data_IF_814157210650
#
_entry.id   IF_814157210650
#
_cell.length_a   1.000
_cell.length_b   1.000
_cell.length_c   1.000
_cell.angle_alpha   90.00
_cell.angle_beta   90.00
_cell.angle_gamma   90.00
#
_symmetry.space_group_name_H-M   'P 1'
#
loop_
_entity.id
_entity.type
_entity.pdbx_description
1 polymer ?
#
# COMPACT_ATOMS: atom_id res chain seq x y z
N UNK A 1 -72.61 -5.72 -62.25
CA UNK A 1 -71.56 -4.74 -61.88
C UNK A 1 -71.46 -4.08 -60.84
N UNK A 2 -70.82 -4.35 -59.92
CA UNK A 2 -69.19 -4.69 -59.88
C UNK A 2 -68.44 -5.10 -58.15
N UNK A 3 -67.99 -6.28 -58.28
CA UNK A 3 -67.23 -6.25 -57.11
C UNK A 3 -66.15 -5.31 -56.62
N UNK A 4 -65.87 -5.44 -55.35
CA UNK A 4 -64.43 -5.41 -54.84
C UNK A 4 -64.59 -5.34 -53.03
N UNK A 5 -64.18 -6.19 -52.46
CA UNK A 5 -62.67 -7.09 -52.36
C UNK A 5 -61.94 -6.00 -52.15
N UNK A 6 -61.26 -5.93 -50.85
CA UNK A 6 -60.24 -5.73 -50.35
C UNK A 6 -59.93 -5.50 -48.35
N UNK A 7 -59.12 -6.19 -48.16
CA UNK A 7 -58.83 -7.21 -46.75
C UNK A 7 -58.14 -6.33 -45.61
N UNK A 8 -58.52 -6.56 -44.46
CA UNK A 8 -57.60 -6.26 -43.47
C UNK A 8 -56.22 -6.12 -42.97
N UNK A 9 -55.65 -4.88 -43.57
CA UNK A 9 -54.51 -4.48 -42.90
C UNK A 9 -53.68 -5.06 -41.84
N UNK A 10 -53.19 -6.10 -41.16
CA UNK A 10 -52.16 -6.33 -39.70
C UNK A 10 -51.11 -5.02 -39.95
N UNK A 11 -51.43 -4.12 -39.10
CA UNK A 11 -50.10 -3.47 -38.74
C UNK A 11 -49.48 -4.11 -37.16
N UNK A 12 -48.40 -4.60 -37.71
CA UNK A 12 -47.26 -5.16 -36.84
C UNK A 12 -46.95 -4.22 -36.02
N UNK A 13 -46.94 -3.76 -35.55
CA UNK A 13 -45.94 -2.38 -34.20
C UNK A 13 -45.23 -3.33 -34.10
N UNK A 14 -44.04 -3.32 -34.40
CA UNK A 14 -43.06 -3.22 -33.37
C UNK A 14 -42.16 -2.61 -32.49
N UNK A 15 -42.50 -3.57 -31.36
CA UNK A 15 -42.06 -3.11 -30.16
C UNK A 15 -40.57 -2.52 -30.11
N UNK A 16 -40.18 -1.47 -30.05
CA UNK A 16 -38.66 -1.24 -29.73
C UNK A 16 -38.99 -1.25 -27.87
N UNK A 17 -38.19 -2.22 -27.78
CA UNK A 17 -37.79 -2.50 -26.20
C UNK A 17 -36.06 -1.74 -26.34
N UNK A 18 -36.39 -0.53 -25.51
CA UNK A 18 -35.30 0.21 -24.83
C UNK A 18 -34.46 -0.72 -24.34
N UNK A 19 -33.53 -0.84 -24.67
CA UNK A 19 -32.64 -1.74 -23.84
C UNK A 19 -32.39 -0.78 -22.81
N UNK A 20 -33.12 -1.25 -21.57
CA UNK A 20 -32.38 -0.31 -20.30
C UNK A 20 -31.48 -0.33 -19.86
N UNK A 21 -30.16 0.21 -19.74
CA UNK A 21 -28.67 0.08 -19.32
C UNK A 21 -29.09 -0.32 -18.24
N UNK A 22 -28.78 -1.88 -17.85
CA UNK A 22 -28.53 -2.49 -16.59
C UNK A 22 -27.39 -1.87 -16.09
N UNK A 23 -27.83 -1.20 -14.76
CA UNK A 23 -27.22 -0.38 -14.24
C UNK A 23 -25.69 -0.93 -13.77
N UNK A 24 -24.64 -0.55 -13.92
CA UNK A 24 -23.33 -1.01 -13.48
C UNK A 24 -23.68 -1.40 -11.88
N UNK A 25 -23.47 -3.04 -11.16
CA UNK A 25 -23.36 -3.19 -10.43
C UNK A 25 -22.50 -2.20 -9.27
N UNK A 26 -22.34 -1.92 -8.36
CA UNK A 26 -21.15 -1.26 -7.65
C UNK A 26 -20.01 -2.05 -7.90
N UNK A 27 -19.19 -1.39 -8.41
CA UNK A 27 -17.72 -2.26 -8.69
C UNK A 27 -17.45 -2.12 -7.09
N UNK A 28 -17.59 -3.52 -6.47
CA UNK A 28 -16.94 -3.87 -5.40
C UNK A 28 -15.23 -3.30 -5.15
N UNK A 29 -15.42 -2.66 -4.70
CA UNK A 29 -13.76 -2.05 -5.05
C UNK A 29 -13.16 -2.75 -4.05
N UNK A 30 -12.32 -3.72 -4.64
CA UNK A 30 -11.46 -4.92 -3.77
C UNK A 30 -10.70 -3.94 -2.84
N UNK A 31 -10.97 -2.37 -2.23
CA UNK A 31 -10.02 -1.80 -1.06
C UNK A 31 -10.84 -2.32 -0.24
N UNK A 32 -9.95 -2.73 0.56
CA UNK A 32 -10.50 -2.97 2.42
C UNK A 32 -10.68 -1.93 2.67
N UNK A 33 -11.16 -1.39 3.84
CA UNK A 33 -11.54 0.23 4.43
C UNK A 33 -9.79 0.11 5.35
N UNK A 34 -10.41 -1.35 5.88
CA UNK A 34 -9.47 -1.60 7.33
C UNK A 34 -8.03 -1.55 6.79
N UNK A 35 -7.68 -1.39 5.50
CA UNK A 35 -6.07 -1.54 4.94
C UNK A 35 -6.06 -0.49 5.33
N UNK A 36 -6.91 0.46 4.38
CA UNK A 36 -6.62 1.54 4.05
C UNK A 36 -6.03 2.52 5.13
N UNK A 37 -7.19 2.38 6.34
CA UNK A 37 -6.95 3.01 8.05
C UNK A 37 -5.85 2.65 8.37
N UNK A 38 -5.46 1.49 8.02
CA UNK A 38 -4.27 1.24 9.03
C UNK A 38 -2.69 1.32 8.62
N UNK A 39 -2.76 1.67 7.44
CA UNK A 39 -1.43 1.43 6.32
C UNK A 39 -1.53 3.14 6.71
N UNK A 40 -2.47 4.08 6.20
CA UNK A 40 -2.69 5.64 7.01
C UNK A 40 -2.50 5.85 8.40
N UNK A 41 -2.83 4.88 9.61
CA UNK A 41 -2.17 5.24 10.69
C UNK A 41 -0.62 5.21 10.85
N UNK A 42 -0.12 4.24 9.94
CA UNK A 42 1.33 3.79 9.83
C UNK A 42 2.01 4.75 9.38
N UNK A 43 1.87 5.59 7.88
CA UNK A 43 2.57 6.55 7.23
C UNK A 43 2.14 7.65 8.59
N UNK A 44 1.49 7.95 9.16
CA UNK A 44 1.08 9.49 9.78
C UNK A 44 2.08 8.83 10.88
N UNK A 45 2.09 8.39 11.68
CA UNK A 45 2.97 7.64 12.60
C UNK A 45 4.70 7.70 12.01
N UNK A 46 4.81 7.73 11.17
CA UNK A 46 6.41 7.86 10.44
C UNK A 46 6.50 9.13 9.70
N UNK A 47 5.43 10.10 9.51
CA UNK A 47 5.70 11.49 9.10
C UNK A 47 6.07 11.99 10.67
N UNK A 48 5.09 12.34 11.58
CA UNK A 48 5.44 12.55 12.98
C UNK A 48 7.30 11.99 13.43
N UNK A 49 7.28 10.78 13.33
CA UNK A 49 8.53 10.57 13.31
C UNK A 49 9.74 11.07 12.76
N UNK A 50 9.61 11.47 11.56
CA UNK A 50 10.67 11.88 10.43
C UNK A 50 10.79 13.42 10.79
N UNK A 51 9.36 14.23 10.95
CA UNK A 51 9.37 15.75 11.70
C UNK A 51 9.88 15.90 13.31
N UNK A 52 9.77 14.98 13.85
CA UNK A 52 10.90 15.07 15.67
C UNK A 52 12.12 14.81 15.04
N UNK A 53 12.51 13.81 14.05
CA UNK A 53 14.50 13.72 13.55
C UNK A 53 14.61 14.90 13.54
N UNK A 54 13.64 15.55 12.54
CA UNK A 54 14.46 16.71 11.87
C UNK A 54 14.62 17.87 12.39
N UNK A 55 13.82 17.97 13.67
CA UNK A 55 14.01 19.02 14.90
C UNK A 55 15.21 18.74 15.99
N UNK A 56 15.65 17.42 15.94
CA UNK A 56 16.40 17.31 16.77
C UNK A 56 17.63 18.06 16.93
N UNK A 57 18.17 18.37 17.31
CA UNK A 57 19.23 19.33 17.60
C UNK A 57 20.59 18.57 18.88
N UNK A 58 21.12 17.33 18.15
CA UNK A 58 22.38 16.92 18.98
C UNK A 58 23.06 15.81 18.31
N UNK A 59 24.50 15.06 18.84
CA UNK A 59 25.43 14.48 18.44
C UNK A 59 25.14 13.44 17.35
N UNK A 60 23.64 13.92 16.89
CA UNK A 60 23.04 13.00 15.54
C UNK A 60 22.90 11.18 16.07
N UNK A 61 22.84 10.78 16.99
CA UNK A 61 22.45 9.85 17.39
C UNK A 61 20.77 9.36 17.52
N UNK A 62 20.23 10.21 18.18
CA UNK A 62 18.69 10.49 18.40
C UNK A 62 18.20 10.33 17.02
N UNK A 63 18.54 11.40 16.40
CA UNK A 63 18.33 11.81 14.97
C UNK A 63 18.42 10.49 14.16
N UNK A 64 19.49 10.36 14.28
CA UNK A 64 19.55 8.68 13.12
C UNK A 64 18.38 7.86 14.05
N UNK A 65 18.40 7.58 15.04
CA UNK A 65 17.14 6.80 15.83
C UNK A 65 15.74 6.64 15.29
N UNK A 66 15.50 8.50 15.21
CA UNK A 66 13.77 8.78 14.86
C UNK A 66 14.02 8.48 13.16
N UNK A 67 14.60 8.88 12.35
CA UNK A 67 14.89 8.41 10.82
C UNK A 67 14.86 7.09 10.77
N UNK A 68 15.31 6.18 11.61
CA UNK A 68 15.43 4.83 11.38
C UNK A 68 13.67 4.29 11.50
N UNK A 69 13.29 4.85 13.29
CA UNK A 69 11.87 4.27 13.30
C UNK A 69 10.89 5.13 12.65
N UNK A 70 11.04 5.88 11.95
CA UNK A 70 10.11 6.53 10.86
C UNK A 70 10.08 5.60 9.47
N UNK A 71 11.17 4.94 9.19
CA UNK A 71 11.41 3.80 7.87
C UNK A 71 10.77 2.35 8.62
N UNK A 72 10.60 2.25 9.51
CA UNK A 72 9.86 1.10 10.13
C UNK A 72 8.95 1.27 10.18
N UNK A 73 7.80 2.75 10.68
CA UNK A 73 6.91 2.72 10.09
C UNK A 73 6.02 3.23 9.07
N UNK A 74 6.67 3.51 7.96
CA UNK A 74 6.88 3.51 6.66
C UNK A 74 6.75 2.29 6.07
N UNK A 75 7.56 0.97 6.31
CA UNK A 75 7.57 -0.30 5.82
C UNK A 75 6.70 -1.00 6.22
N UNK A 76 6.16 -0.44 7.69
CA UNK A 76 4.78 -0.61 8.32
C UNK A 76 3.56 -1.05 7.47
N UNK A 77 3.12 0.55 7.00
CA UNK A 77 2.63 0.99 6.00
C UNK A 77 2.17 0.04 4.88
N UNK A 78 3.39 0.37 4.08
CA UNK A 78 3.35 -0.88 2.55
C UNK A 78 3.09 -2.46 3.49
N UNK A 79 3.86 -3.08 4.40
CA UNK A 79 3.56 -4.34 4.70
C UNK A 79 1.96 -4.59 4.76
N UNK A 80 1.19 -3.19 5.67
CA UNK A 80 -0.48 -3.44 5.87
C UNK A 80 -1.03 -3.76 4.44
N UNK A 81 -0.66 -3.10 3.43
CA UNK A 81 -1.14 -3.17 1.33
C UNK A 81 -0.78 -4.81 1.30
N UNK A 82 0.56 -5.01 0.96
CA UNK A 82 0.87 -6.23 0.39
C UNK A 82 0.42 -7.35 1.47
N UNK A 83 0.39 -7.39 2.95
CA UNK A 83 0.46 -8.42 3.48
C UNK A 83 -0.36 -8.02 4.67
N UNK A 84 -1.55 -7.75 4.87
CA UNK A 84 -2.90 -7.49 5.28
C UNK A 84 -3.19 -7.89 6.43
N UNK A 85 -3.13 -7.57 7.65
CA UNK A 85 -2.67 -8.21 9.32
C UNK A 85 -4.63 -8.46 8.99
N UNK A 86 -4.32 -9.99 9.31
CA UNK A 86 -5.57 -10.57 9.61
C UNK A 86 -5.66 -12.11 8.48
N UNK A 87 -4.85 -12.05 7.21
CA UNK A 87 -4.98 -13.42 6.40
C UNK A 87 -4.00 -14.21 7.09
N UNK A 88 -2.84 -13.98 7.99
CA UNK A 88 -1.75 -14.72 8.49
C UNK A 88 -1.45 -14.56 9.74
N UNK A 89 -2.02 -15.56 10.50
CA UNK A 89 -1.58 -15.62 11.97
C UNK A 89 -0.21 -15.51 12.18
N UNK A 90 0.36 -14.75 12.99
CA UNK A 90 1.24 -14.09 13.40
C UNK A 90 2.95 -15.22 13.95
N UNK A 91 3.34 -15.89 12.76
CA UNK A 91 3.92 -16.99 13.43
C UNK A 91 5.14 -16.37 13.90
N UNK A 92 5.14 -17.15 15.09
CA UNK A 92 6.28 -17.03 16.56
C UNK A 92 7.90 -17.36 15.28
N UNK A 93 8.56 -16.56 15.11
CA UNK A 93 9.66 -16.55 14.68
C UNK A 93 9.29 -15.36 13.61
N UNK A 94 8.63 -14.46 13.31
CA UNK A 94 8.82 -13.42 12.21
C UNK A 94 10.11 -12.68 12.28
N UNK A 95 10.31 -12.77 10.86
CA UNK A 95 11.22 -11.94 10.36
C UNK A 95 11.12 -10.57 10.25
N UNK A 96 12.29 -9.98 10.43
CA UNK A 96 12.18 -8.24 10.76
C UNK A 96 11.65 -7.67 9.30
N UNK A 97 11.10 -6.53 9.69
CA UNK A 97 10.19 -5.59 8.88
C UNK A 97 10.47 -5.95 7.43
N UNK A 98 12.53 -5.64 7.25
CA UNK A 98 12.65 -5.90 5.91
C UNK A 98 12.98 -7.20 5.73
N UNK A 99 13.11 -8.05 5.94
CA UNK A 99 12.86 -9.58 5.67
C UNK A 99 11.45 -9.52 4.81
N UNK A 100 10.21 -9.18 5.41
CA UNK A 100 8.82 -8.94 5.05
C UNK A 100 8.82 -8.12 4.04
N UNK A 101 9.55 -7.32 3.77
CA UNK A 101 9.50 -6.48 3.36
C UNK A 101 10.00 -7.06 1.53
N UNK A 102 11.44 -7.57 1.29
CA UNK A 102 11.71 -8.37 0.50
C UNK A 102 10.88 -9.66 0.22
N UNK A 103 9.99 -10.01 0.83
CA UNK A 103 9.13 -11.27 0.47
C UNK A 103 7.80 -10.99 -0.01
N UNK A 104 7.30 -9.69 0.66
CA UNK A 104 6.42 -9.11 -0.15
C UNK A 104 5.75 -8.43 -0.99
N UNK A 105 7.23 -7.03 -0.81
CA UNK A 105 7.07 -5.87 -1.50
C UNK A 105 8.41 -6.02 -2.00
N UNK A 106 8.95 -6.64 -3.01
CA UNK A 106 10.16 -6.72 -3.74
C UNK A 106 10.97 -5.54 -4.25
N UNK A 107 9.80 -4.95 -4.74
CA UNK A 107 9.80 -3.57 -5.51
C UNK A 107 10.72 -2.66 -4.38
N UNK A 108 10.82 -2.92 -3.08
CA UNK A 108 11.25 -2.31 -1.88
C UNK A 108 12.41 -2.67 -1.21
N UNK A 109 12.77 -3.85 -2.02
CA UNK A 109 13.95 -4.10 -1.45
C UNK A 109 15.18 -3.33 -1.19
N UNK A 110 15.97 -2.48 -2.10
CA UNK A 110 16.67 -1.75 -1.93
C UNK A 110 16.36 -1.09 -0.40
N UNK A 111 15.74 -0.09 -0.54
CA UNK A 111 15.04 0.34 1.06
C UNK A 111 15.29 -0.66 2.30
N UNK A 112 14.73 -1.79 2.30
CA UNK A 112 15.03 -2.55 2.77
C UNK A 112 16.64 -3.01 3.60
N UNK A 113 17.10 -3.43 2.15
CA UNK A 113 18.42 -4.30 2.35
C UNK A 113 19.31 -2.82 3.15
N UNK A 114 19.08 -1.50 2.78
CA UNK A 114 19.65 -0.31 3.21
C UNK A 114 19.64 0.19 4.79
N UNK A 115 17.85 -0.05 5.05
CA UNK A 115 17.81 -0.09 6.65
C UNK A 115 18.15 -1.52 7.12
N UNK A 116 17.99 -2.72 6.49
CA UNK A 116 18.54 -3.83 7.18
C UNK A 116 20.08 -3.63 8.10
N UNK A 117 20.72 -3.15 7.24
CA UNK A 117 22.61 -3.12 7.03
C UNK A 117 22.14 -2.39 8.47
N UNK A 118 21.36 -0.97 8.92
CA UNK A 118 21.69 -0.22 9.89
C UNK A 118 21.02 -0.59 11.23
N UNK A 119 20.49 -2.03 11.36
CA UNK A 119 19.50 -2.54 12.47
C UNK A 119 20.63 -2.72 13.48
N UNK A 120 21.70 -3.46 13.33
CA UNK A 120 22.93 -3.56 14.11
C UNK A 120 23.19 -1.96 14.87
N UNK A 121 23.18 -1.08 14.10
CA UNK A 121 23.88 0.44 14.56
C UNK A 121 22.50 1.07 15.10
N UNK A 122 21.67 0.80 14.90
CA UNK A 122 20.00 1.20 15.85
C UNK A 122 20.44 0.64 17.17
N UNK A 123 20.34 -0.76 17.39
CA UNK A 123 20.31 -1.20 18.44
C UNK A 123 21.47 -1.06 19.38
N UNK A 124 22.64 -0.49 18.53
CA UNK A 124 23.74 -0.32 19.94
C UNK A 124 23.62 1.36 20.69
N UNK A 125 22.70 2.22 19.49
CA UNK A 125 22.57 3.45 20.26
C UNK A 125 21.15 3.51 20.89
N UNK A 126 20.33 2.67 20.63
CA UNK A 126 19.51 2.75 21.78
C UNK A 126 20.07 2.07 23.11
N UNK A 127 20.68 1.62 23.17
CA UNK A 127 21.79 0.50 24.16
C UNK A 127 22.76 1.63 24.77
N UNK A 128 22.81 3.08 24.18
CA UNK A 128 23.88 3.81 24.51
C UNK A 128 24.97 3.49 24.12
N UNK A 129 25.20 2.69 23.11
CA UNK A 129 26.76 2.05 22.83
C UNK A 129 27.32 2.73 21.92
N UNK A 130 26.48 3.42 20.98
CA UNK A 130 26.68 4.69 20.09
C UNK A 130 26.25 6.10 20.58
N UNK A 131 26.64 6.91 20.96
CA UNK A 131 26.63 8.02 21.30
C UNK A 131 26.69 9.61 20.43
N UNK A 132 27.09 9.37 19.43
CA UNK A 132 27.37 10.35 18.65
C UNK A 132 27.15 9.21 17.21
N UNK A 133 26.55 10.38 16.18
CA UNK A 133 26.75 9.37 14.53
C UNK A 133 26.86 10.81 13.90
N UNK A 134 27.84 10.49 12.53
CA UNK A 134 28.08 11.58 11.86
C UNK A 134 26.93 12.23 11.53
N UNK A 135 26.70 13.49 11.06
CA UNK A 135 25.78 14.27 10.52
C UNK A 135 25.74 14.15 9.12
N UNK A 136 27.06 13.81 7.97
CA UNK A 136 26.18 13.46 6.93
C UNK A 136 25.87 11.97 6.72
N UNK A 137 26.38 11.24 7.57
CA UNK A 137 25.54 9.97 7.58
C UNK A 137 24.18 10.47 7.95
N UNK A 138 23.69 10.89 8.91
CA UNK A 138 22.60 11.07 9.45
C UNK A 138 21.71 12.07 8.28
N UNK A 139 22.38 12.65 7.28
CA UNK A 139 21.69 13.11 6.31
C UNK A 139 21.68 12.09 5.31
N UNK A 140 22.21 11.47 5.15
CA UNK A 140 21.49 10.01 3.86
C UNK A 140 20.52 9.19 4.57
N UNK A 141 20.34 8.98 5.66
CA UNK A 141 19.98 8.33 6.56
C UNK A 141 18.69 8.64 6.33
N UNK A 142 18.36 10.38 6.67
CA UNK A 142 17.40 11.35 6.42
C UNK A 142 16.90 11.16 4.86
N UNK A 143 17.68 10.99 4.04
CA UNK A 143 17.12 11.15 2.70
C UNK A 143 16.75 9.71 1.80
N UNK A 144 17.53 8.29 2.47
CA UNK A 144 16.26 7.66 2.21
C UNK A 144 15.25 6.84 3.23
N UNK A 145 14.31 7.67 4.27
CA UNK A 145 13.78 7.59 5.04
C UNK A 145 12.41 8.48 4.41
N UNK A 146 12.87 9.34 3.85
CA UNK A 146 11.93 10.66 2.85
C UNK A 146 11.72 9.72 1.64
N UNK A 147 12.81 9.12 1.37
CA UNK A 147 12.32 8.24 0.22
C UNK A 147 11.46 6.74 0.33
N UNK A 148 11.69 6.43 1.54
CA UNK A 148 10.32 5.31 2.13
C UNK A 148 9.28 5.78 2.20
N UNK A 149 9.03 6.91 2.91
CA UNK A 149 7.78 7.84 2.90
C UNK A 149 7.00 7.88 1.54
N UNK A 150 7.58 8.26 0.56
CA UNK A 150 7.08 8.08 -0.43
C UNK A 150 6.43 7.30 -1.42
N UNK A 151 7.04 6.08 -1.29
CA UNK A 151 6.99 4.93 -1.20
C UNK A 151 5.65 4.18 -1.15
N UNK A 152 5.95 4.55 0.53
CA UNK A 152 4.45 4.12 1.55
C UNK A 152 3.18 4.89 1.00
N UNK A 153 3.24 6.06 0.47
CA UNK A 153 2.26 7.18 -0.08
C UNK A 153 2.02 6.77 -1.20
N UNK A 154 2.73 6.35 -2.07
CA UNK A 154 2.60 5.80 -3.26
C UNK A 154 2.21 4.70 -3.25
N UNK A 155 2.14 3.80 -2.61
CA UNK A 155 1.35 2.41 -2.13
C UNK A 155 0.27 2.67 -2.03
N UNK A 156 -0.07 3.43 -1.03
CA UNK A 156 -1.46 3.38 -0.45
C UNK A 156 -2.31 4.37 -1.44
N UNK A 157 -1.94 4.98 -2.22
CA UNK A 157 -2.72 5.83 -3.10
C UNK A 157 -3.08 4.65 -3.98
N UNK A 158 -2.19 3.51 -4.48
CA UNK A 158 -2.43 3.04 -5.71
C UNK A 158 -3.50 2.09 -4.76
N UNK A 159 -3.33 1.28 -3.66
CA UNK A 159 -4.66 0.44 -3.40
C UNK A 159 -5.46 1.16 -3.04
N UNK A 160 -5.99 2.57 -2.57
CA UNK A 160 -6.94 3.31 -2.84
C UNK A 160 -7.79 3.50 -3.82
N UNK A 161 -7.00 3.56 -4.93
CA UNK A 161 -7.47 3.30 -6.34
C UNK A 161 -7.66 1.84 -7.12
N UNK A 162 -7.67 0.98 -6.49
CA UNK A 162 -7.82 0.03 -6.69
C UNK A 162 -6.98 -0.95 -7.46
N UNK A 163 -5.60 -0.41 -7.45
CA UNK A 163 -4.95 -0.43 -9.18
C UNK A 163 -3.91 -1.83 -8.05
N UNK A 164 -3.75 -1.86 -6.89
CA UNK A 164 -3.11 -3.08 -6.25
C UNK A 164 -3.70 -4.43 -5.89
N UNK A 165 -5.27 -4.04 -6.14
CA UNK A 165 -6.59 -4.84 -5.83
C UNK A 165 -6.75 -5.97 -7.23
N UNK A 166 -6.47 -5.62 -7.90
CA UNK A 166 -6.53 -6.01 -9.72
C UNK A 166 -6.13 -7.03 -9.91
N UNK A 167 -5.35 -7.38 -9.17
CA UNK A 167 -4.09 -8.30 -9.49
C UNK A 167 -4.98 -10.10 -8.96
N UNK A 168 -5.37 -9.82 -7.95
CA UNK A 168 -6.13 -11.54 -7.18
C UNK A 168 -7.37 -11.82 -8.35
N UNK A 169 -7.71 -11.61 -9.15
CA UNK A 169 -8.59 -12.20 -9.79
C UNK A 169 -8.22 -12.99 -10.97
N UNK A 170 -7.40 -12.81 -11.27
CA UNK A 170 -6.38 -13.74 -12.55
C UNK A 170 -6.20 -15.44 -12.51
N UNK A 171 -6.35 -15.85 -11.00
CA UNK A 171 -5.56 -17.09 -10.18
C UNK A 171 -6.53 -18.29 -9.86
N UNK A 172 -8.01 -17.78 -10.59
CA UNK A 172 -8.99 -18.70 -9.81
C UNK A 172 -9.62 -19.21 -11.57
N UNK A 173 -9.25 -20.30 -12.73
CA UNK A 173 -9.97 -20.45 -13.59
C UNK A 173 -9.12 -21.60 -14.63
N UNK A 174 -8.71 -22.62 -14.12
CA UNK A 174 -8.45 -23.59 -14.73
C UNK A 174 -8.43 -25.10 -13.68
N UNK A 175 -9.62 -25.64 -13.62
CA UNK A 175 -9.75 -26.65 -13.64
C UNK A 175 -10.62 -27.49 -14.32
N UNK A 176 -9.83 -27.85 -15.56
CA UNK A 176 -10.86 -29.32 -16.39
C UNK A 176 -8.91 -30.32 -16.56
#
# INVERSE_FOLDING_TARGET
>A
MARAAGGPGRSTELRLAVARPTGAAPQESGVDPRVVHRSRDLLDRAEVLFDEAASVEDDGAERFRLFYLAAIRAAGAVLEVYEPTGTTRRRRGASDAWSRIKARAPQCSELADYFGELSTMRAHVEAGLVRSVDPTFCARVERRAVEFLDVADSTLLAYEQGKLTSRRTAARGTVA
#
